data_IF_672439996902
#
_entry.id   IF_672439996902
#
_cell.length_a   1.000
_cell.length_b   1.000
_cell.length_c   1.000
_cell.angle_alpha   90.00
_cell.angle_beta   90.00
_cell.angle_gamma   90.00
#
_symmetry.space_group_name_H-M   'P 1'
#
loop_
_entity.id
_entity.type
_entity.pdbx_description
1 polymer ?
#
# COMPACT_ATOMS: atom_id res chain seq x y z
N UNK A 1 -14.21 -8.22 7.47
CA UNK A 1 -13.78 -10.09 7.19
C UNK A 1 -15.02 -10.84 8.35
N UNK A 2 -15.54 -11.53 7.79
CA UNK A 2 -15.97 -12.56 8.72
C UNK A 2 -15.36 -13.51 9.06
N UNK A 3 -15.36 -13.61 10.48
CA UNK A 3 -14.94 -14.29 11.46
C UNK A 3 -15.93 -15.22 12.79
N UNK A 4 -16.37 -16.14 12.51
CA UNK A 4 -17.10 -16.90 13.45
C UNK A 4 -18.34 -16.62 13.39
N UNK A 5 -19.04 -16.22 12.14
CA UNK A 5 -20.58 -15.93 11.97
C UNK A 5 -20.54 -14.30 11.87
N UNK A 6 -19.58 -13.28 12.95
CA UNK A 6 -19.57 -11.99 12.92
C UNK A 6 -18.83 -11.51 11.70
N UNK A 7 -19.88 -9.76 11.25
CA UNK A 7 -18.71 -9.41 9.92
C UNK A 7 -18.20 -8.19 10.82
N UNK A 8 -17.18 -7.72 10.62
CA UNK A 8 -16.13 -7.04 11.12
C UNK A 8 -15.65 -6.33 10.12
N UNK A 9 -15.86 -4.97 10.02
CA UNK A 9 -15.45 -3.77 9.31
C UNK A 9 -13.99 -3.36 9.63
N UNK A 10 -13.13 -2.73 8.43
CA UNK A 10 -11.70 -2.02 8.56
C UNK A 10 -10.93 -3.11 9.31
N UNK A 11 -9.67 -3.11 8.60
CA UNK A 11 -8.80 -4.09 8.84
C UNK A 11 -8.28 -4.14 10.55
N UNK A 12 -8.01 -2.76 10.87
CA UNK A 12 -7.53 -2.74 12.84
C UNK A 12 -8.56 -3.37 13.69
N UNK A 13 -9.91 -3.50 13.20
CA UNK A 13 -10.95 -3.71 14.19
C UNK A 13 -10.88 -5.89 13.85
N UNK A 14 -10.48 -6.24 12.48
CA UNK A 14 -9.97 -7.31 12.11
C UNK A 14 -9.21 -8.00 13.09
N UNK A 15 -7.72 -7.09 12.94
CA UNK A 15 -6.49 -7.39 13.73
C UNK A 15 -7.08 -7.86 14.79
N UNK A 16 -7.55 -6.68 16.03
CA UNK A 16 -7.69 -6.35 16.67
C UNK A 16 -8.83 -8.15 17.55
N UNK A 17 -9.48 -7.93 16.81
CA UNK A 17 -10.40 -9.72 17.23
C UNK A 17 -9.57 -10.72 17.05
N UNK A 18 -8.93 -11.02 16.00
CA UNK A 18 -8.12 -12.12 15.95
C UNK A 18 -6.92 -12.55 16.38
N UNK A 19 -6.61 -11.17 16.94
CA UNK A 19 -4.84 -11.35 17.89
C UNK A 19 -5.40 -11.91 18.86
N UNK A 20 -6.99 -11.04 19.66
CA UNK A 20 -7.86 -11.78 20.98
C UNK A 20 -8.10 -13.27 20.38
N UNK A 21 -9.06 -13.45 19.60
CA UNK A 21 -9.50 -14.93 19.54
C UNK A 21 -8.03 -16.03 19.27
N UNK A 22 -7.39 -15.93 18.93
CA UNK A 22 -6.06 -16.56 18.47
C UNK A 22 -5.11 -16.75 19.63
N UNK A 23 -4.81 -15.84 20.59
CA UNK A 23 -3.89 -15.61 21.61
C UNK A 23 -2.75 -15.22 20.91
N UNK A 24 -2.45 -14.34 19.90
CA UNK A 24 -1.06 -13.92 19.50
C UNK A 24 -0.74 -12.90 19.83
N UNK A 25 0.47 -12.15 20.36
CA UNK A 25 0.55 -10.75 20.39
C UNK A 25 1.89 -10.26 19.32
N UNK A 26 0.89 -9.40 18.46
CA UNK A 26 1.92 -9.30 17.26
C UNK A 26 2.61 -8.13 17.98
N UNK A 27 2.38 -7.47 18.68
CA UNK A 27 3.33 -5.89 18.93
C UNK A 27 4.14 -6.19 20.67
N UNK A 28 3.89 -7.84 20.86
CA UNK A 28 4.98 -8.30 22.13
C UNK A 28 6.14 -7.58 22.24
N UNK A 29 6.81 -7.17 23.54
CA UNK A 29 7.74 -6.75 23.85
C UNK A 29 8.21 -5.26 23.77
N UNK A 30 6.98 -4.21 22.77
CA UNK A 30 7.47 -2.69 22.48
C UNK A 30 7.21 -2.18 23.77
N UNK A 31 8.01 -1.55 23.99
CA UNK A 31 7.62 -0.03 25.02
C UNK A 31 6.25 0.82 24.97
N UNK A 32 6.00 1.53 25.88
CA UNK A 32 5.03 2.56 25.32
C UNK A 32 5.70 3.52 24.54
N UNK A 33 6.61 3.93 24.13
CA UNK A 33 7.46 4.69 23.40
C UNK A 33 7.31 4.60 22.32
N UNK A 34 7.77 2.89 22.21
CA UNK A 34 7.53 2.77 20.58
C UNK A 34 5.98 1.77 20.46
N UNK A 35 5.27 1.76 21.13
CA UNK A 35 3.95 1.76 20.74
C UNK A 35 3.22 3.09 20.08
N UNK A 36 3.14 4.06 21.34
CA UNK A 36 2.91 5.66 20.40
C UNK A 36 4.10 5.93 19.02
N UNK A 37 5.16 5.61 18.50
CA UNK A 37 5.60 6.41 17.82
C UNK A 37 4.93 4.94 16.43
N UNK A 38 4.65 3.50 16.83
CA UNK A 38 4.18 2.79 15.67
C UNK A 38 2.96 3.38 15.55
N UNK A 39 1.89 3.54 16.70
CA UNK A 39 0.35 4.45 16.20
C UNK A 39 0.70 5.60 15.67
N UNK A 40 1.90 6.60 15.49
CA UNK A 40 2.29 7.30 14.72
C UNK A 40 2.46 7.02 13.42
N UNK A 41 3.57 6.43 12.72
CA UNK A 41 3.70 5.69 11.78
C UNK A 41 2.60 5.44 10.88
N UNK A 42 1.34 4.43 11.90
CA UNK A 42 0.48 4.26 11.00
C UNK A 42 -0.33 5.26 10.85
N UNK A 43 -0.45 5.90 11.53
CA UNK A 43 -1.74 7.34 11.29
C UNK A 43 -1.09 7.83 9.72
N UNK A 44 0.74 8.38 9.60
CA UNK A 44 0.82 9.03 8.65
C UNK A 44 0.57 8.11 7.36
N UNK A 45 1.12 6.82 7.62
CA UNK A 45 1.00 6.00 6.13
C UNK A 45 -0.62 5.84 5.82
N UNK A 46 -1.47 5.81 6.73
CA UNK A 46 -2.85 5.56 6.45
C UNK A 46 -3.71 7.04 5.91
N UNK A 47 -2.96 8.35 6.90
CA UNK A 47 -3.90 9.38 6.32
C UNK A 47 -3.15 10.29 5.23
N UNK A 48 -1.40 9.94 5.40
CA UNK A 48 -1.38 10.95 4.60
C UNK A 48 -0.83 10.21 2.95
N UNK A 49 0.01 9.11 3.54
CA UNK A 49 0.90 8.42 2.22
C UNK A 49 -0.47 7.45 1.17
N UNK A 50 -1.52 7.25 1.78
CA UNK A 50 -1.97 6.54 0.90
C UNK A 50 -3.22 7.32 0.47
N UNK A 51 -3.05 8.88 0.20
CA UNK A 51 -3.94 9.54 -0.55
C UNK A 51 -3.14 10.01 -1.66
N UNK A 52 -1.28 10.32 -1.03
CA UNK A 52 -1.08 10.42 -2.83
C UNK A 52 -0.73 8.64 -3.51
N UNK A 53 -0.77 7.64 -3.21
CA UNK A 53 -0.78 6.37 -3.98
C UNK A 53 -2.37 6.25 -4.28
N UNK A 54 -3.36 6.85 -3.87
CA UNK A 54 -4.79 6.78 -4.66
C UNK A 54 -5.16 7.92 -5.63
N UNK A 55 -4.28 9.39 -5.53
CA UNK A 55 -4.03 10.12 -6.23
C UNK A 55 -3.52 9.57 -7.62
N UNK A 56 -2.18 9.09 -7.26
CA UNK A 56 -1.72 8.57 -8.28
C UNK A 56 -2.30 7.45 -9.25
N UNK A 57 -2.94 6.53 -8.72
CA UNK A 57 -3.36 5.50 -9.53
C UNK A 57 -4.66 5.81 -9.80
N UNK A 58 -5.52 6.70 -9.49
CA UNK A 58 -7.04 6.83 -9.72
C UNK A 58 -6.90 8.25 -10.60
N UNK A 59 -5.87 8.93 -10.74
CA UNK A 59 -6.12 10.24 -11.54
C UNK A 59 -4.58 10.40 -12.57
N UNK A 60 -3.55 10.28 -11.74
CA UNK A 60 -2.49 10.44 -12.97
C UNK A 60 -1.98 9.19 -13.38
N UNK A 61 -2.35 7.86 -13.22
CA UNK A 61 -1.72 6.90 -13.95
C UNK A 61 -3.04 5.89 -14.05
N UNK A 62 -4.13 6.40 -14.44
CA UNK A 62 -5.16 5.90 -14.35
C UNK A 62 -5.08 4.96 -15.39
N UNK A 63 -4.68 5.48 -16.79
CA UNK A 63 -4.66 4.24 -17.56
C UNK A 63 -4.52 3.32 -17.83
N UNK A 64 -2.92 3.30 -16.62
CA UNK A 64 -2.15 2.35 -17.07
C UNK A 64 -2.56 1.23 -15.46
N UNK A 65 -3.02 2.11 -14.80
CA UNK A 65 -3.50 1.18 -13.59
C UNK A 65 -5.08 0.54 -13.39
N UNK A 66 -5.58 0.84 -14.03
CA UNK A 66 -7.25 0.64 -14.36
C UNK A 66 -7.17 -0.85 -15.08
N UNK A 67 -6.15 -1.35 -16.04
CA UNK A 67 -5.68 -2.17 -16.74
C UNK A 67 -5.33 -3.48 -15.93
N UNK A 68 -4.35 -2.84 -14.76
CA UNK A 68 -3.60 -3.77 -13.67
C UNK A 68 -5.37 -4.60 -12.58
N UNK A 69 -5.56 -3.35 -12.43
CA UNK A 69 -6.75 -3.63 -12.15
C UNK A 69 -7.90 -4.55 -12.74
N UNK A 70 -8.08 -4.40 -13.64
CA UNK A 70 -9.06 -5.01 -14.71
C UNK A 70 -8.37 -7.10 -14.88
N UNK A 71 -6.98 -6.94 -14.41
CA UNK A 71 -6.12 -8.56 -14.39
C UNK A 71 -6.36 -9.02 -13.04
N UNK A 72 -6.12 -8.40 -11.82
CA UNK A 72 -6.34 -8.49 -10.85
C UNK A 72 -7.77 -8.78 -10.42
N UNK A 73 -8.58 -7.97 -10.18
CA UNK A 73 -10.03 -7.64 -9.99
C UNK A 73 -10.72 -9.04 -10.64
N UNK A 74 -10.55 -9.47 -11.36
CA UNK A 74 -11.59 -10.53 -12.28
C UNK A 74 -11.22 -11.97 -10.82
N UNK A 75 -9.94 -11.78 -10.26
CA UNK A 75 -9.65 -12.94 -9.01
C UNK A 75 -10.35 -12.72 -8.18
N UNK A 76 -10.64 -11.28 -7.79
CA UNK A 76 -11.15 -10.81 -6.74
C UNK A 76 -12.49 -10.39 -6.32
N UNK A 77 -13.01 -9.92 -7.29
CA UNK A 77 -14.37 -9.12 -7.87
C UNK A 77 -15.38 -9.85 -8.74
N UNK A 78 -14.90 -10.68 -9.21
CA UNK A 78 -15.20 -11.09 -10.67
C UNK A 78 -15.51 -12.66 -10.66
N UNK A 79 -14.95 -12.94 -9.51
CA UNK A 79 -15.82 -14.88 -10.22
C UNK A 79 -14.88 -15.57 -11.27
N UNK A 80 -15.28 -16.73 -11.43
CA UNK A 80 -15.20 -17.41 -12.71
C UNK A 80 -16.01 -16.70 -14.16
N UNK A 81 -16.34 -15.53 -13.92
CA UNK A 81 -16.49 -15.16 -15.22
C UNK A 81 -15.83 -14.95 -16.87
N UNK A 82 -15.85 -15.31 -17.43
CA UNK A 82 -16.13 -15.46 -18.99
C UNK A 82 -15.12 -14.16 -19.27
N UNK A 83 -13.90 -13.47 -19.42
CA UNK A 83 -13.12 -12.08 -19.92
C UNK A 83 -14.33 -11.65 -20.83
N UNK A 84 -14.66 -11.90 -21.54
CA UNK A 84 -15.80 -11.42 -22.94
C UNK A 84 -16.70 -10.44 -22.26
N UNK A 85 -17.18 -11.47 -20.95
CA UNK A 85 -18.57 -10.32 -19.76
C UNK A 85 -17.51 -9.38 -18.84
N UNK A 86 -16.35 -9.82 -18.02
CA UNK A 86 -16.00 -9.38 -17.17
C UNK A 86 -15.36 -7.76 -17.93
N UNK A 87 -14.37 -7.96 -19.05
CA UNK A 87 -13.82 -6.64 -19.72
C UNK A 87 -14.98 -5.32 -19.62
N UNK A 88 -16.17 -5.61 -20.41
CA UNK A 88 -17.16 -4.55 -20.24
C UNK A 88 -17.44 -3.91 -19.05
N UNK A 89 -17.81 -4.69 -18.04
CA UNK A 89 -18.13 -4.80 -16.75
C UNK A 89 -17.39 -3.85 -16.18
N UNK A 90 -16.05 -4.24 -16.00
CA UNK A 90 -15.06 -3.55 -15.17
C UNK A 90 -14.58 -2.06 -16.13
N UNK A 91 -15.40 -1.78 -17.38
CA UNK A 91 -15.07 -0.64 -17.68
C UNK A 91 -15.82 0.26 -17.47
N UNK A 92 -16.82 0.08 -17.00
CA UNK A 92 -18.41 0.92 -16.50
C UNK A 92 -18.12 1.12 -15.01
N UNK A 93 -17.57 0.05 -14.08
CA UNK A 93 -16.94 0.00 -12.75
C UNK A 93 -15.96 1.13 -12.94
N UNK A 94 -15.05 1.15 -13.73
CA UNK A 94 -14.14 1.98 -13.39
C UNK A 94 -14.73 3.78 -14.03
N UNK A 95 -15.64 3.71 -14.88
CA UNK A 95 -16.23 4.48 -15.23
C UNK A 95 -17.02 5.73 -13.84
N UNK A 96 -17.51 4.93 -12.99
CA UNK A 96 -18.19 5.33 -11.66
C UNK A 96 -16.93 5.51 -10.91
N UNK A 97 -16.09 4.66 -10.42
CA UNK A 97 -14.91 4.96 -9.70
C UNK A 97 -14.06 6.05 -9.54
N UNK A 98 -13.64 6.11 -10.66
CA UNK A 98 -12.82 7.53 -11.14
C UNK A 98 -13.33 8.81 -10.52
N UNK A 99 -14.37 9.14 -10.85
CA UNK A 99 -15.24 10.48 -10.41
C UNK A 99 -15.36 10.87 -8.78
N UNK A 100 -15.91 9.31 -8.16
CA UNK A 100 -16.05 9.29 -6.70
C UNK A 100 -14.88 9.23 -5.86
N UNK A 101 -13.68 8.62 -6.57
CA UNK A 101 -12.04 8.41 -6.09
C UNK A 101 -12.20 10.13 -6.02
N UNK A 102 -12.13 11.31 -7.05
CA UNK A 102 -11.25 12.60 -7.57
C UNK A 102 -12.45 13.29 -6.22
N UNK A 103 -13.46 13.60 -6.08
CA UNK A 103 -14.30 13.95 -5.15
C UNK A 103 -13.68 13.90 -3.87
N UNK A 104 -13.84 12.78 -3.61
CA UNK A 104 -13.38 12.10 -2.21
C UNK A 104 -11.64 12.39 -1.72
N UNK A 105 -11.26 12.40 -3.01
CA UNK A 105 -9.41 13.22 -3.07
C UNK A 105 -10.25 14.93 -2.46
N UNK A 106 -10.42 15.56 -3.25
CA UNK A 106 -10.66 16.88 -3.06
C UNK A 106 -11.39 16.80 -1.75
N UNK A 107 -12.26 16.51 -1.11
CA UNK A 107 -12.89 16.66 0.02
C UNK A 107 -12.19 16.40 1.40
N UNK A 108 -10.98 15.73 0.65
CA UNK A 108 -10.03 15.39 2.00
C UNK A 108 -8.91 16.19 1.85
N UNK A 109 -8.87 16.98 0.78
CA UNK A 109 -8.01 18.49 0.50
C UNK A 109 -6.82 18.12 -0.31
N UNK A 110 -6.60 16.76 0.03
CA UNK A 110 -5.35 16.27 -0.92
C UNK A 110 -5.31 16.43 -2.73
N UNK A 111 -6.59 16.71 -2.91
CA UNK A 111 -7.02 17.20 -4.45
C UNK A 111 -6.46 18.61 -4.97
N UNK A 112 -6.81 19.38 -3.66
CA UNK A 112 -6.29 20.51 -4.07
C UNK A 112 -5.07 21.17 -3.98
N UNK A 113 -3.65 20.30 -4.28
CA UNK A 113 -2.40 20.29 -4.27
C UNK A 113 -2.27 20.42 -5.66
N UNK A 114 -1.47 20.96 -5.94
CA UNK A 114 -0.27 20.96 -7.38
C UNK A 114 0.25 19.53 -7.40
N UNK A 115 1.00 19.25 -8.18
CA UNK A 115 2.01 18.58 -8.65
C UNK A 115 3.04 18.65 -7.33
N UNK A 116 3.75 19.82 -7.78
CA UNK A 116 4.86 19.97 -6.74
C UNK A 116 4.47 19.54 -5.22
N UNK A 117 3.57 20.29 -4.72
CA UNK A 117 3.24 19.88 -3.07
C UNK A 117 3.14 18.33 -2.97
N UNK A 118 2.00 17.43 -4.22
CA UNK A 118 1.78 16.33 -4.09
C UNK A 118 3.45 15.46 -3.95
N UNK A 119 3.87 15.85 -5.11
CA UNK A 119 5.20 15.00 -4.72
C UNK A 119 6.25 15.19 -3.27
N UNK A 120 6.20 16.76 -3.03
CA UNK A 120 6.87 16.97 -2.01
C UNK A 120 6.00 16.06 -0.46
N UNK A 121 5.01 15.89 0.07
CA UNK A 121 4.09 14.77 0.45
C UNK A 121 4.48 13.66 0.77
N UNK A 122 4.85 12.99 -0.32
CA UNK A 122 5.10 11.94 -0.63
C UNK A 122 6.57 11.42 0.14
N UNK A 123 7.60 12.47 -0.56
CA UNK A 123 8.92 12.34 0.04
C UNK A 123 8.94 12.42 1.17
N UNK A 124 8.68 13.59 1.75
CA UNK A 124 8.74 13.96 3.46
C UNK A 124 8.20 12.76 3.93
N UNK A 125 6.88 11.53 3.87
CA UNK A 125 6.41 10.62 4.27
C UNK A 125 7.37 9.45 3.82
N UNK A 126 8.09 9.16 2.99
CA UNK A 126 8.80 7.97 2.62
C UNK A 126 10.17 8.42 3.44
N UNK A 127 10.91 9.57 3.76
CA UNK A 127 12.00 10.04 4.52
C UNK A 127 11.76 10.08 5.67
N UNK A 128 10.87 10.46 6.32
CA UNK A 128 10.69 9.71 7.66
C UNK A 128 10.40 8.59 8.23
N UNK A 129 9.76 7.62 7.29
CA UNK A 129 10.19 6.27 7.47
C UNK A 129 11.42 5.61 7.04
N UNK A 130 12.16 5.99 6.15
CA UNK A 130 13.68 5.57 6.05
C UNK A 130 14.51 6.32 6.71
N UNK A 131 14.53 7.14 7.58
CA UNK A 131 15.23 8.10 8.49
C UNK A 131 14.90 7.27 10.14
N UNK A 132 13.29 6.70 10.51
CA UNK A 132 13.05 5.70 11.35
C UNK A 132 13.50 4.63 11.53
N UNK A 133 12.76 4.01 10.19
CA UNK A 133 14.08 2.95 10.06
C UNK A 133 14.99 2.73 10.24
N UNK A 134 15.93 3.61 9.77
CA UNK A 134 17.59 3.64 9.85
C UNK A 134 18.31 2.21 9.21
N UNK A 135 18.72 1.53 10.16
CA UNK A 135 20.02 0.35 10.27
C UNK A 135 18.99 -0.99 10.23
N UNK A 136 17.54 -0.43 11.27
CA UNK A 136 17.18 -1.77 11.78
C UNK A 136 16.05 -2.68 10.09
N UNK A 137 15.96 -3.80 10.80
CA UNK A 137 15.48 -4.94 9.93
C UNK A 137 14.23 -4.67 9.64
N UNK A 138 13.55 -4.17 10.71
CA UNK A 138 11.90 -3.98 10.85
C UNK A 138 11.62 -2.20 11.21
N UNK A 139 10.62 -1.75 11.73
CA UNK A 139 10.04 -0.63 11.84
C UNK A 139 10.76 -0.53 13.39
N UNK A 140 10.20 -1.43 14.52
CA UNK A 140 10.48 -1.79 15.79
C UNK A 140 11.34 -2.44 15.95
N UNK A 141 12.39 -2.89 15.38
CA UNK A 141 13.68 -3.04 15.86
C UNK A 141 13.56 -4.72 15.14
N UNK A 142 14.14 -6.12 15.43
CA UNK A 142 14.74 -7.56 15.14
C UNK A 142 13.22 -7.99 14.63
N UNK A 143 12.05 -7.93 14.99
CA UNK A 143 10.76 -8.45 14.63
C UNK A 143 9.63 -7.49 13.77
N UNK A 144 8.72 -8.41 13.07
CA UNK A 144 7.72 -7.57 12.46
C UNK A 144 6.96 -7.60 13.51
N UNK A 145 6.23 -6.54 12.93
CA UNK A 145 5.20 -5.71 13.98
C UNK A 145 3.81 -5.52 13.57
N UNK A 146 2.60 -4.92 14.06
CA UNK A 146 1.86 -4.64 12.96
C UNK A 146 1.81 -3.46 12.53
N UNK A 147 2.62 -2.44 12.91
CA UNK A 147 3.19 -1.38 11.85
C UNK A 147 3.92 -1.77 10.57
N UNK A 148 4.40 -2.61 10.90
CA UNK A 148 5.61 -3.12 9.83
C UNK A 148 4.15 -3.83 8.40
N UNK A 149 3.01 -4.48 8.70
CA UNK A 149 1.80 -5.13 7.89
C UNK A 149 1.42 -3.67 7.55
N UNK A 150 1.12 -2.40 8.06
CA UNK A 150 0.83 -1.33 7.53
C UNK A 150 1.62 -1.02 6.24
N UNK A 151 2.83 -0.13 7.07
CA UNK A 151 3.80 0.35 6.20
C UNK A 151 4.36 -0.55 4.75
N UNK A 152 4.54 -2.34 5.25
CA UNK A 152 4.46 -2.95 3.89
C UNK A 152 3.52 -2.54 2.86
N UNK A 153 1.93 -2.81 3.35
CA UNK A 153 0.97 -2.82 2.44
C UNK A 153 1.00 -1.22 1.25
N UNK A 154 1.50 -0.16 1.89
CA UNK A 154 1.61 0.93 1.17
C UNK A 154 2.80 1.01 0.33
N UNK A 155 3.74 0.89 0.72
CA UNK A 155 5.05 0.12 0.24
C UNK A 155 5.29 -0.66 -1.15
N UNK A 156 4.49 -1.42 -0.98
CA UNK A 156 4.19 -2.84 -1.59
C UNK A 156 3.11 -2.06 -2.82
N UNK A 157 2.41 -1.11 -2.78
CA UNK A 157 1.71 -0.51 -4.03
C UNK A 157 2.37 0.25 -4.62
N UNK A 158 2.97 1.18 -3.70
CA UNK A 158 4.13 1.97 -4.58
C UNK A 158 5.07 1.63 -5.11
N UNK A 159 5.66 -0.01 -5.38
CA UNK A 159 6.51 -0.74 -6.15
C UNK A 159 6.43 -1.43 -7.13
N UNK A 160 4.84 -2.30 -6.76
CA UNK A 160 4.59 -3.56 -7.85
C UNK A 160 3.08 -2.76 -8.52
N UNK A 161 2.73 -1.68 -7.85
CA UNK A 161 0.98 -1.28 -8.66
C UNK A 161 0.84 0.10 -8.83
N UNK A 162 2.11 1.17 -8.88
CA UNK A 162 2.44 2.32 -9.85
C UNK A 162 3.64 2.35 -10.54
N UNK A 163 3.07 1.44 -12.06
CA UNK A 163 4.35 1.29 -12.48
C UNK A 163 4.77 2.58 -13.48
N UNK A 164 5.71 3.49 -13.68
CA UNK A 164 6.01 4.62 -14.11
C UNK A 164 5.90 5.97 -13.15
N UNK A 165 5.48 6.05 -12.54
CA UNK A 165 5.21 6.58 -11.16
C UNK A 165 6.45 7.00 -10.59
N UNK A 166 5.89 8.48 -10.18
CA UNK A 166 6.51 8.98 -9.01
C UNK A 166 7.11 8.26 -7.73
N UNK A 167 6.35 7.49 -6.73
CA UNK A 167 6.05 6.34 -6.06
C UNK A 167 7.03 5.25 -6.61
N UNK A 168 6.77 4.79 -7.94
CA UNK A 168 8.00 3.74 -8.12
C UNK A 168 9.23 4.13 -7.93
N UNK A 169 9.62 5.81 -8.76
CA UNK A 169 10.85 5.62 -8.73
C UNK A 169 11.59 6.32 -7.58
N UNK A 170 10.76 6.80 -6.57
CA UNK A 170 11.37 6.90 -5.50
C UNK A 170 12.12 5.82 -4.80
N UNK A 171 11.13 5.00 -4.63
CA UNK A 171 11.16 3.25 -3.87
C UNK A 171 12.41 2.51 -4.67
N UNK A 172 12.42 2.88 -5.95
CA UNK A 172 13.14 1.76 -7.14
C UNK A 172 14.45 2.68 -7.71
N UNK A 173 14.32 3.50 -7.71
CA UNK A 173 15.74 4.25 -8.24
C UNK A 173 16.45 5.31 -7.69
N UNK A 174 15.68 6.14 -6.61
CA UNK A 174 16.38 7.11 -5.36
C UNK A 174 17.00 6.32 -4.47
N UNK A 175 18.47 6.82 -4.45
CA UNK A 175 19.56 5.99 -3.43
C UNK A 175 19.06 6.84 -1.60
N UNK A 176 18.53 7.65 -1.70
CA UNK A 176 17.80 7.95 -0.23
C UNK A 176 16.64 7.25 0.56
N UNK A 177 16.21 6.21 -0.76
CA UNK A 177 14.60 5.33 -0.19
C UNK A 177 15.33 3.93 -0.56
N UNK A 178 16.76 3.65 -0.67
CA UNK A 178 17.12 2.63 -0.96
C UNK A 178 16.73 1.24 -0.06
N UNK A 179 17.19 1.93 1.84
CA UNK A 179 16.42 0.96 2.59
C UNK A 179 15.10 0.47 2.94
N UNK A 180 14.03 1.53 1.88
CA UNK A 180 12.76 1.38 2.37
C UNK A 180 12.48 -0.03 1.05
N UNK A 181 13.41 -0.04 -0.11
CA UNK A 181 13.09 -1.12 -1.07
C UNK A 181 13.23 -3.00 -0.43
N UNK A 182 14.83 -2.22 0.22
CA UNK A 182 15.57 -3.76 0.70
C UNK A 182 14.59 -3.89 1.90
N UNK A 183 13.15 -3.60 2.84
CA UNK A 183 12.77 -3.80 3.67
C UNK A 183 11.20 -4.27 3.45
N UNK A 184 11.09 -3.19 1.96
CA UNK A 184 9.69 -3.75 1.61
C UNK A 184 9.98 -5.57 0.70
N UNK A 185 11.25 -5.61 0.67
CA UNK A 185 11.46 -6.78 -0.06
C UNK A 185 11.41 -7.95 0.78
N UNK A 186 12.50 -7.88 2.09
CA UNK A 186 12.31 -8.42 3.49
C UNK A 186 10.75 -9.09 3.91
N UNK A 187 9.95 -8.49 4.22
CA UNK A 187 8.43 -8.08 4.15
C UNK A 187 7.64 -9.14 3.49
N UNK A 188 7.99 -9.00 1.92
CA UNK A 188 7.46 -9.66 0.65
C UNK A 188 7.79 -11.29 0.84
N UNK A 189 9.65 -11.65 1.14
CA UNK A 189 10.15 -12.67 1.13
C UNK A 189 9.35 -13.33 2.73
N UNK A 190 9.71 -12.68 3.92
CA UNK A 190 9.01 -13.40 4.94
C UNK A 190 7.64 -13.79 5.10
N UNK A 191 6.60 -12.81 4.14
CA UNK A 191 5.19 -13.02 4.62
C UNK A 191 4.33 -14.01 2.54
N UNK A 192 5.01 -13.87 2.52
CA UNK A 192 4.37 -14.17 0.92
C UNK A 192 5.53 -15.14 -0.35
N UNK A 193 6.46 -15.87 0.42
CA UNK A 193 7.64 -17.02 -0.32
C UNK A 193 6.95 -17.83 -1.44
N UNK A 194 5.96 -17.99 -1.41
CA UNK A 194 5.45 -18.78 -2.51
C UNK A 194 4.39 -17.74 -3.10
N UNK A 195 3.75 -17.15 -3.28
CA UNK A 195 2.40 -16.51 -3.59
C UNK A 195 2.45 -15.35 -3.89
N UNK A 196 3.64 -14.63 -3.97
CA UNK A 196 4.00 -13.00 -5.00
C UNK A 196 4.51 -13.62 -6.35
N UNK A 197 3.43 -13.44 -7.50
CA UNK A 197 3.82 -13.40 -8.47
C UNK A 197 5.44 -12.58 -8.94
N UNK A 198 6.24 -13.90 -9.84
CA UNK A 198 7.46 -13.12 -10.28
C UNK A 198 7.29 -11.44 -10.85
N UNK A 199 7.54 -10.37 -10.43
CA UNK A 199 7.67 -9.14 -11.44
C UNK A 199 7.13 -9.66 -12.42
N UNK A 200 6.40 -8.87 -13.57
CA UNK A 200 6.77 -8.49 -15.03
C UNK A 200 7.99 -8.06 -15.38
N UNK A 201 8.51 -8.81 -16.65
CA UNK A 201 10.00 -9.20 -16.44
C UNK A 201 10.63 -7.52 -16.79
N UNK A 202 11.56 -7.59 -15.90
CA UNK A 202 12.66 -6.17 -15.35
C UNK A 202 12.17 -4.78 -16.58
N UNK A 203 11.54 -3.97 -16.19
CA UNK A 203 11.44 -2.97 -17.19
C UNK A 203 13.15 -2.65 -17.08
N UNK A 204 13.91 -2.99 -18.22
CA UNK A 204 15.07 -2.99 -18.31
C UNK A 204 14.95 -1.16 -18.67
N UNK A 205 15.88 -0.39 -17.81
CA UNK A 205 16.29 1.06 -18.33
C UNK A 205 16.67 1.51 -19.57
N UNK A 206 16.29 2.33 -20.72
CA UNK A 206 16.81 2.26 -21.96
C UNK A 206 18.67 2.69 -21.42
N UNK A 207 19.07 2.41 -22.15
CA UNK A 207 20.77 2.26 -22.43
C UNK A 207 20.97 3.53 -22.91
#
# INVERSE_FOLDING_TARGET
>A
MTWRGETIADSAFCIERLTKDLGVRLDEGLSLEQQAAAYAIRKMVEESTYWTVAYARWVEHFGVCRKQVLLESSVFMGGDLPYSVWRPLHGLLMRMAQPAIKKALHAQGFGRFDRQERQHIIEQDLLALANYLGGKPFMMGDKPTTVDACVFGELALCVWQLPGSHHEHLLTKDKRFEALYHYTLRLKNLLFPECWPRPPKTYDPPT
#
